data_IF_931053161654
#
_entry.id   IF_931053161654
#
_cell.length_a   1.000
_cell.length_b   1.000
_cell.length_c   1.000
_cell.angle_alpha   90.00
_cell.angle_beta   90.00
_cell.angle_gamma   90.00
#
_symmetry.space_group_name_H-M   'P 1'
#
loop_
_entity.id
_entity.type
_entity.pdbx_description
1 polymer ?
#
# COMPACT_ATOMS: atom_id res chain seq x y z
N UNK A 1 4.23 -15.06 4.68
CA UNK A 1 3.35 -15.30 4.22
C UNK A 1 2.32 -15.79 3.10
N UNK A 2 1.62 -16.14 2.84
CA UNK A 2 0.96 -16.89 1.99
C UNK A 2 1.38 -16.33 0.58
N UNK A 3 0.71 -14.71 0.49
CA UNK A 3 1.41 -14.26 -0.72
C UNK A 3 2.84 -14.34 -1.04
N UNK A 4 3.85 -13.93 0.04
CA UNK A 4 4.90 -13.53 0.02
C UNK A 4 5.59 -14.68 -0.73
N UNK A 5 5.22 -16.47 -0.39
CA UNK A 5 5.50 -17.56 -1.13
C UNK A 5 4.67 -17.47 -2.72
N UNK A 6 3.94 -17.11 -2.82
CA UNK A 6 3.64 -17.00 -4.12
C UNK A 6 4.49 -16.62 -4.94
N UNK A 7 5.12 -14.71 -4.52
CA UNK A 7 5.82 -13.81 -4.88
C UNK A 7 7.25 -14.73 -5.31
N UNK A 8 7.21 -15.38 -4.10
CA UNK A 8 9.04 -16.47 -4.31
C UNK A 8 8.88 -17.35 -5.39
N UNK A 9 8.03 -18.35 -5.29
CA UNK A 9 7.56 -19.03 -6.19
C UNK A 9 7.80 -18.70 -7.64
N UNK A 10 7.11 -17.65 -8.04
CA UNK A 10 6.82 -17.01 -9.16
C UNK A 10 8.39 -16.14 -9.52
N UNK A 11 9.62 -16.42 -8.62
CA UNK A 11 11.07 -16.10 -8.96
C UNK A 11 11.11 -14.28 -9.02
N UNK A 12 9.95 -13.57 -8.27
CA UNK A 12 10.22 -12.47 -7.86
C UNK A 12 11.10 -12.63 -6.57
N UNK A 13 11.81 -11.73 -6.78
CA UNK A 13 13.11 -11.18 -5.56
C UNK A 13 12.13 -10.61 -4.05
N UNK A 14 12.30 -10.56 -2.85
CA UNK A 14 10.99 -9.56 -2.28
C UNK A 14 12.19 -9.59 -0.97
N UNK A 15 12.06 -7.69 -1.09
CA UNK A 15 12.74 -7.88 0.53
C UNK A 15 11.42 -7.43 1.45
N UNK A 16 11.20 -8.23 2.85
CA UNK A 16 10.28 -7.79 3.21
C UNK A 16 10.39 -7.14 4.59
N UNK A 17 9.92 -5.78 4.54
CA UNK A 17 9.41 -4.81 5.58
C UNK A 17 8.39 -5.01 6.03
N UNK A 18 8.49 -5.14 7.89
CA UNK A 18 7.52 -5.68 8.73
C UNK A 18 7.05 -3.67 8.80
N UNK A 19 6.02 -3.55 9.92
CA UNK A 19 5.86 -2.44 10.28
C UNK A 19 6.65 -1.60 10.94
N UNK A 20 7.03 -2.50 12.29
CA UNK A 20 8.02 -2.29 13.15
C UNK A 20 9.59 -2.16 12.68
N UNK A 21 9.81 -2.69 11.13
CA UNK A 21 10.75 -2.56 10.79
C UNK A 21 10.99 -0.60 9.99
N UNK A 22 9.71 -0.35 9.24
CA UNK A 22 9.48 1.15 8.85
C UNK A 22 10.09 2.15 9.88
N UNK A 23 9.45 1.65 11.30
CA UNK A 23 9.21 2.76 11.99
C UNK A 23 10.78 3.42 12.66
N UNK A 24 11.78 1.98 12.48
CA UNK A 24 13.08 2.16 12.84
C UNK A 24 14.16 2.26 11.90
N UNK A 25 13.68 1.74 10.75
CA UNK A 25 15.12 1.95 9.74
C UNK A 25 14.07 1.75 8.18
N UNK A 26 13.28 2.19 8.04
CA UNK A 26 12.95 3.10 6.57
C UNK A 26 14.16 4.03 5.99
N UNK A 27 14.44 3.66 4.82
CA UNK A 27 15.36 4.68 4.21
C UNK A 27 15.65 5.78 4.10
N UNK A 28 16.38 6.34 4.04
CA UNK A 28 16.69 8.21 4.32
C UNK A 28 16.85 8.79 3.05
N UNK A 29 16.96 7.80 1.85
CA UNK A 29 17.46 8.74 0.71
C UNK A 29 16.46 7.69 -0.48
N UNK A 30 16.47 8.42 -1.30
CA UNK A 30 15.32 7.85 -2.73
C UNK A 30 16.40 7.12 -3.26
N UNK A 31 17.61 7.02 -3.38
CA UNK A 31 18.42 6.08 -3.86
C UNK A 31 18.84 4.81 -3.29
N UNK A 32 17.82 4.22 -2.19
CA UNK A 32 17.84 3.23 -1.61
C UNK A 32 16.82 2.60 -2.11
N UNK A 33 15.82 3.14 -2.35
CA UNK A 33 14.43 2.64 -2.84
C UNK A 33 14.53 2.57 -4.59
N UNK A 34 15.15 3.35 -5.02
CA UNK A 34 15.80 2.90 -6.87
C UNK A 34 16.20 1.23 -7.27
N UNK A 35 16.93 0.73 -6.03
CA UNK A 35 17.04 -0.40 -6.17
C UNK A 35 16.36 -1.72 -5.94
N UNK A 36 15.06 -1.07 -5.81
CA UNK A 36 13.49 -1.47 -5.94
C UNK A 36 12.82 -1.51 -7.26
N UNK A 37 12.48 -2.88 -8.34
CA UNK A 37 11.35 -2.71 -9.09
C UNK A 37 10.44 -1.73 -8.89
N UNK A 38 9.33 -1.67 -7.64
CA UNK A 38 7.97 -1.75 -7.27
C UNK A 38 8.09 -1.85 -5.67
N UNK A 39 7.20 -0.70 -4.70
CA UNK A 39 7.01 -0.71 -3.60
C UNK A 39 5.58 -1.33 -3.19
N UNK A 40 5.44 -2.01 -2.29
CA UNK A 40 3.74 -2.83 -1.99
C UNK A 40 3.96 -2.38 -0.74
N UNK A 41 2.60 -1.92 -0.57
CA UNK A 41 2.29 -1.24 1.13
C UNK A 41 1.10 -1.92 1.25
N UNK A 42 0.49 -3.04 2.35
CA UNK A 42 -0.32 -3.79 2.32
C UNK A 42 -0.33 -3.24 4.03
N UNK A 43 -1.85 -3.15 4.60
CA UNK A 43 -2.18 -2.78 5.85
C UNK A 43 -1.50 -2.07 6.70
N UNK A 44 -0.64 -1.04 6.18
CA UNK A 44 -0.15 -0.89 7.18
C UNK A 44 -0.60 1.09 6.81
N UNK A 45 -0.47 1.56 7.97
CA UNK A 45 -1.26 3.36 7.73
C UNK A 45 -0.20 4.36 7.63
N UNK A 46 -0.76 5.34 7.11
CA UNK A 46 0.32 6.52 7.05
C UNK A 46 0.99 7.07 8.03
N UNK A 47 0.80 7.21 9.62
CA UNK A 47 1.25 7.45 10.69
C UNK A 47 2.73 6.29 10.86
N UNK A 48 2.67 4.91 10.40
CA UNK A 48 3.79 4.50 11.04
C UNK A 48 5.52 4.90 9.95
N UNK A 49 4.89 5.13 8.66
CA UNK A 49 5.75 6.23 7.74
C UNK A 49 6.20 7.74 8.32
N UNK A 50 5.20 8.37 8.95
CA UNK A 50 5.15 9.96 9.41
C UNK A 50 5.59 9.72 10.50
N UNK A 51 5.26 9.08 11.86
CA UNK A 51 5.62 9.09 13.23
C UNK A 51 6.50 7.92 13.18
N UNK A 52 7.61 7.69 12.57
CA UNK A 52 8.92 6.87 12.91
C UNK A 52 9.53 6.95 14.43
N UNK A 53 9.66 6.41 14.95
CA UNK A 53 10.45 6.46 16.22
C UNK A 53 11.53 7.37 16.66
N UNK A 54 11.98 7.66 16.07
CA UNK A 54 13.17 9.33 15.66
C UNK A 54 12.31 10.33 16.06
N UNK A 55 11.25 10.74 15.19
CA UNK A 55 10.53 11.56 14.92
C UNK A 55 9.52 11.73 16.43
N UNK A 56 8.86 10.47 16.61
CA UNK A 56 7.99 10.94 17.70
C UNK A 56 8.37 10.81 19.10
N UNK A 57 9.08 10.16 19.25
CA UNK A 57 9.88 10.04 20.61
C UNK A 57 11.25 10.53 20.61
N UNK A 58 12.16 10.29 19.92
CA UNK A 58 12.79 11.28 20.07
C UNK A 58 13.21 12.96 19.76
N UNK A 59 12.08 13.14 18.97
CA UNK A 59 12.58 14.46 18.58
C UNK A 59 13.62 15.10 17.17
N UNK A 60 13.70 13.97 16.46
CA UNK A 60 14.75 14.01 15.46
C UNK A 60 13.89 14.67 14.56
N UNK A 61 15.01 15.30 13.14
CA UNK A 61 14.04 15.70 12.01
C UNK A 61 14.75 14.53 11.30
N UNK A 62 13.85 14.19 10.72
CA UNK A 62 14.22 12.82 9.60
C UNK A 62 13.55 13.22 8.20
N UNK A 63 13.93 12.84 7.81
CA UNK A 63 13.58 12.69 5.17
C UNK A 63 11.41 12.11 5.85
N UNK A 64 11.16 12.72 5.29
CA UNK A 64 9.47 12.27 4.95
C UNK A 64 9.40 10.72 4.18
N UNK A 65 9.28 9.85 5.15
CA UNK A 65 8.99 9.05 4.17
C UNK A 65 8.13 8.42 3.01
N UNK A 66 7.11 9.07 3.15
CA UNK A 66 5.95 9.52 2.11
C UNK A 66 6.13 9.95 1.07
N UNK A 67 7.64 11.43 0.74
CA UNK A 67 7.76 12.32 -0.15
C UNK A 67 9.04 11.46 -0.56
N UNK A 68 9.71 10.23 -0.05
CA UNK A 68 10.57 9.45 -0.63
C UNK A 68 10.23 8.32 -1.61
N UNK A 69 8.49 7.85 -1.02
CA UNK A 69 8.53 7.20 -1.89
C UNK A 69 7.32 7.70 -3.13
N UNK A 70 6.71 9.12 -3.00
CA UNK A 70 6.29 10.02 -3.69
C UNK A 70 7.45 10.24 -5.22
N UNK A 71 8.69 10.21 -5.00
CA UNK A 71 9.85 10.38 -5.67
C UNK A 71 10.35 9.44 -6.54
N UNK A 72 10.42 8.19 -5.65
CA UNK A 72 10.73 7.20 -6.40
C UNK A 72 9.72 6.61 -6.98
N UNK A 73 8.58 6.77 -7.42
CA UNK A 73 7.60 6.56 -7.92
C UNK A 73 7.22 7.67 -9.31
N UNK A 74 7.52 8.92 -9.32
CA UNK A 74 8.04 10.13 -10.00
C UNK A 74 9.34 9.49 -10.83
N UNK A 75 10.28 9.04 -10.33
CA UNK A 75 11.68 8.05 -10.76
C UNK A 75 11.30 7.28 -12.13
N UNK A 76 10.20 6.32 -12.27
CA UNK A 76 9.56 5.39 -12.79
C UNK A 76 9.50 4.39 -11.74
N UNK A 77 9.55 4.13 -10.27
CA UNK A 77 9.19 3.25 -9.62
C UNK A 77 7.90 2.72 -9.76
N UNK A 78 7.30 1.21 -9.57
CA UNK A 78 5.81 0.94 -9.11
C UNK A 78 5.56 1.15 -7.74
N UNK A 79 4.50 1.62 -7.85
CA UNK A 79 3.67 1.61 -6.55
C UNK A 79 2.42 0.61 -6.87
N UNK A 80 2.11 -0.60 -5.24
CA UNK A 80 0.74 -1.25 -5.35
C UNK A 80 0.68 -0.94 -3.36
N UNK A 81 -0.49 -0.17 -3.77
CA UNK A 81 -1.10 -0.33 -2.46
C UNK A 81 -2.56 -1.65 -2.47
N UNK A 82 -2.21 -2.64 -1.73
CA UNK A 82 -3.23 -3.37 -1.05
C UNK A 82 -4.02 -3.17 0.06
N UNK A 83 -5.85 -3.53 -0.32
CA UNK A 83 -6.52 -2.95 0.49
C UNK A 83 -6.54 -3.66 2.03
N UNK A 84 -6.97 -3.12 3.07
CA UNK A 84 -7.34 -3.80 4.64
C UNK A 84 -7.74 -2.43 5.04
N UNK A 85 -7.61 -2.57 6.47
CA UNK A 85 -8.05 -2.17 7.99
C UNK A 85 -7.43 -1.00 7.94
N UNK A 86 -5.75 -0.79 8.00
CA UNK A 86 -5.02 0.57 7.49
C UNK A 86 -4.56 0.45 6.35
N UNK A 87 -5.12 0.37 5.89
CA UNK A 87 -4.86 1.43 4.01
C UNK A 87 -6.33 1.96 3.50
N UNK A 88 -5.32 2.94 2.58
CA UNK A 88 -6.51 3.85 1.96
C UNK A 88 -6.42 5.06 3.15
N UNK A 89 -8.33 4.86 3.28
CA UNK A 89 -8.50 5.81 4.62
C UNK A 89 -8.68 4.48 5.83
N UNK A 90 -9.06 3.20 5.66
CA UNK A 90 -9.26 2.24 6.63
C UNK A 90 -10.56 2.20 7.79
N UNK A 91 -10.10 1.64 8.32
CA UNK A 91 -10.71 1.92 9.80
C UNK A 91 -10.97 2.81 10.80
N UNK A 92 -11.97 3.68 11.08
CA UNK A 92 -12.26 4.65 11.71
C UNK A 92 -10.90 6.28 10.76
N UNK A 93 -10.81 5.40 9.46
CA UNK A 93 -10.02 6.67 9.07
C UNK A 93 -8.31 6.79 9.35
N UNK A 94 -7.92 5.84 9.91
CA UNK A 94 -6.89 5.97 10.83
C UNK A 94 -5.53 5.16 9.76
N UNK A 95 -5.91 4.46 8.62
CA UNK A 95 -4.74 4.39 7.69
C UNK A 95 -4.61 5.86 6.78
N UNK A 96 -5.51 6.71 6.35
CA UNK A 96 -5.22 7.83 6.59
C UNK A 96 -4.37 8.72 5.75
N UNK A 97 -4.42 7.87 4.21
CA UNK A 97 -3.95 8.18 3.23
C UNK A 97 -4.26 9.68 2.49
N UNK A 98 -5.60 9.94 2.32
CA UNK A 98 -5.99 10.87 1.42
C UNK A 98 -5.14 12.47 1.84
N UNK A 99 -4.96 12.39 3.00
CA UNK A 99 -4.69 13.52 3.82
C UNK A 99 -2.88 13.43 3.85
N UNK A 100 -2.02 12.53 3.27
CA UNK A 100 -0.82 12.79 2.90
C UNK A 100 -0.29 12.95 1.34
N UNK A 101 0.68 12.87 0.80
CA UNK A 101 1.17 13.29 -0.35
C UNK A 101 1.32 11.94 -1.47
N UNK A 102 0.74 11.02 -1.19
CA UNK A 102 0.52 9.79 -1.51
C UNK A 102 -0.91 9.72 -2.08
N UNK A 103 -1.60 10.53 -1.75
CA UNK A 103 -2.98 10.92 -2.55
C UNK A 103 -3.21 10.96 -3.80
N UNK A 104 -2.22 12.14 -3.86
CA UNK A 104 -1.98 12.14 -5.43
C UNK A 104 -1.17 11.30 -6.50
N UNK A 105 -0.43 10.05 -5.89
CA UNK A 105 0.02 9.25 -6.40
C UNK A 105 -0.84 7.91 -6.75
N UNK A 106 -2.39 7.35 -6.29
CA UNK A 106 -2.89 6.46 -6.25
C UNK A 106 -3.74 6.79 -7.10
N UNK A 107 -3.99 5.71 -8.35
CA UNK A 107 -5.09 5.59 -9.25
C UNK A 107 -6.55 6.21 -8.76
N UNK A 108 -6.85 6.43 -7.68
CA UNK A 108 -7.76 6.44 -7.11
C UNK A 108 -8.55 7.52 -5.96
N UNK A 109 -9.57 7.97 -5.89
CA UNK A 109 -9.87 9.29 -4.94
C UNK A 109 -10.70 8.50 -3.94
N UNK A 110 -9.58 8.18 -2.58
CA UNK A 110 -10.67 8.14 -1.27
C UNK A 110 -11.17 9.18 -0.95
N UNK A 111 -11.95 8.22 0.40
CA UNK A 111 -13.34 9.00 0.96
C UNK A 111 -12.88 9.98 2.00
N UNK A 112 -13.44 11.16 2.40
CA UNK A 112 -13.28 11.70 3.96
C UNK A 112 -13.11 11.04 4.98
N UNK A 113 -13.66 9.61 4.83
CA UNK A 113 -13.72 8.81 6.41
C UNK A 113 -13.56 7.67 6.38
N UNK A 114 -13.77 6.34 7.34
CA UNK A 114 -14.28 5.35 7.01
C UNK A 114 -14.28 4.66 5.75
N UNK A 115 -13.80 3.97 4.78
CA UNK A 115 -13.88 3.69 3.73
C UNK A 115 -14.02 1.70 3.67
N UNK A 116 -14.29 1.76 4.40
CA UNK A 116 -14.45 -0.08 4.83
C UNK A 116 -15.91 -0.72 4.09
N UNK A 117 -15.79 -1.59 3.11
CA UNK A 117 -17.39 -2.01 3.17
C UNK A 117 -17.24 -3.36 3.53
N UNK A 118 -17.88 -3.60 4.44
CA UNK A 118 -18.28 -4.92 5.32
C UNK A 118 -19.30 -5.74 4.43
N UNK A 119 -18.90 -7.02 3.74
CA UNK A 119 -19.62 -7.86 3.58
C UNK A 119 -19.77 -9.89 3.88
N UNK A 120 -19.95 -9.47 5.18
CA UNK A 120 -19.78 -11.33 5.12
C UNK A 120 -20.67 -12.01 4.93
N UNK A 121 -21.55 -11.68 3.81
CA UNK A 121 -22.04 -12.60 2.98
C UNK A 121 -21.70 -13.04 1.70
N UNK A 122 -20.05 -12.24 1.54
CA UNK A 122 -19.42 -12.54 0.60
C UNK A 122 -19.73 -11.63 -1.02
N UNK A 123 -18.78 -11.46 -1.62
CA UNK A 123 -18.87 -10.45 -3.00
C UNK A 123 -17.84 -11.56 -3.75
N UNK A 124 -18.25 -11.22 -4.90
CA UNK A 124 -17.39 -11.68 -6.21
C UNK A 124 -17.62 -10.82 -7.03
N UNK A 125 -15.75 -10.25 -7.06
CA UNK A 125 -15.01 -9.43 -8.09
C UNK A 125 -15.54 -9.74 -9.47
N UNK A 126 -15.60 -8.84 -10.38
CA UNK A 126 -15.97 -8.66 -12.00
C UNK A 126 -14.94 -7.97 -12.50
N UNK A 127 -14.66 -8.55 -13.47
CA UNK A 127 -13.50 -8.12 -14.72
C UNK A 127 -14.44 -6.46 -15.49
N UNK A 128 -13.57 -5.55 -15.44
CA UNK A 128 -14.48 -4.60 -15.89
C UNK A 128 -13.51 -4.40 -17.63
N UNK A 129 -12.29 -4.80 -17.88
CA UNK A 129 -11.56 -5.44 -18.60
C UNK A 129 -11.07 -6.78 -18.87
N UNK A 130 -11.83 -7.81 -19.28
CA UNK A 130 -11.06 -8.67 -19.11
C UNK A 130 -9.96 -9.75 -20.17
N UNK A 131 -9.74 -8.65 -20.84
CA UNK A 131 -8.72 -8.47 -21.66
C UNK A 131 -7.54 -8.20 -21.83
N UNK A 132 -7.51 -7.34 -20.00
CA UNK A 132 -6.06 -6.68 -19.90
C UNK A 132 -5.21 -7.52 -19.43
N UNK A 133 -4.02 -7.40 -19.89
CA UNK A 133 -2.73 -8.21 -19.94
C UNK A 133 -2.65 -8.72 -18.20
N UNK A 134 -3.06 -8.07 -17.37
CA UNK A 134 -3.00 -8.70 -15.93
C UNK A 134 -4.10 -9.54 -15.18
N UNK A 135 -5.05 -9.71 -16.10
CA UNK A 135 -6.29 -10.96 -15.90
C UNK A 135 -6.63 -11.63 -17.12
N UNK A 136 -6.04 -11.42 -18.31
CA UNK A 136 -6.48 -12.11 -19.25
C UNK A 136 -6.16 -13.27 -19.21
N UNK A 137 -7.58 -14.50 -19.32
CA UNK A 137 -7.55 -15.59 -19.24
C UNK A 137 -7.52 -16.17 -17.61
N UNK A 138 -7.89 -15.16 -16.98
CA UNK A 138 -8.76 -15.78 -15.14
C UNK A 138 -10.06 -15.97 -15.72
N UNK A 139 -10.26 -16.91 -14.87
CA UNK A 139 -11.64 -17.49 -14.76
C UNK A 139 -12.12 -17.87 -13.74
N UNK A 140 -13.47 -17.90 -12.72
CA UNK A 140 -14.25 -18.29 -11.78
C UNK A 140 -13.52 -17.63 -10.65
N UNK A 141 -13.55 -15.83 -10.82
CA UNK A 141 -13.33 -15.24 -9.35
C UNK A 141 -13.67 -15.40 -8.29
N UNK A 142 -13.08 -15.51 -7.06
CA UNK A 142 -13.04 -15.87 -5.82
C UNK A 142 -14.08 -14.57 -5.20
N UNK A 143 -14.42 -15.32 -3.79
CA UNK A 143 -15.82 -14.31 -3.38
C UNK A 143 -14.29 -13.67 -2.11
N UNK A 144 -14.77 -12.09 -1.81
CA UNK A 144 -14.36 -11.66 -0.76
C UNK A 144 -15.10 -11.37 0.20
N UNK A 145 -14.80 -10.90 1.20
CA UNK A 145 -15.28 -10.58 2.70
C UNK A 145 -15.81 -9.27 2.82
N UNK A 146 -14.99 -8.02 2.15
CA UNK A 146 -14.89 -6.71 1.95
C UNK A 146 -13.73 -6.20 1.28
N UNK A 147 -13.75 -4.90 1.39
CA UNK A 147 -13.14 -4.11 0.30
C UNK A 147 -13.08 -2.40 0.89
N UNK A 148 -11.97 -1.61 0.61
CA UNK A 148 -11.81 -0.69 0.58
C UNK A 148 -12.81 0.25 -0.19
N UNK A 149 -13.96 1.01 -0.44
CA UNK A 149 -14.21 1.85 -1.52
C UNK A 149 -13.72 3.15 -1.63
N UNK A 150 -13.28 3.40 -3.10
CA UNK A 150 -12.53 4.25 -3.74
C UNK A 150 -13.90 5.11 -5.13
N UNK A 151 -13.69 6.53 -5.35
CA UNK A 151 -13.93 7.52 -6.33
C UNK A 151 -12.66 7.26 -7.54
#
# INVERSE_FOLDING_TARGET
TWLLQCLKNSQVDVTYMPAHTVQIAFPEDVAQLEQYDAIVISDIGSNTFLLQNDTFYQLRIKPNALELIKEYVNNGGGLLMIGGYLSFMGIEAKANYKNTVLADMLPVTMLDGDDLVELPEGVIAQPSQPVHPVIIGFSEYPFFLGYNRAI
#
